data_IF_313405623709
#
_entry.id   IF_313405623709
#
_cell.length_a   1.000
_cell.length_b   1.000
_cell.length_c   1.000
_cell.angle_alpha   90.00
_cell.angle_beta   90.00
_cell.angle_gamma   90.00
#
_symmetry.space_group_name_H-M   'P 1'
#
loop_
_entity.id
_entity.type
_entity.pdbx_description
1 polymer ?
#
# COMPACT_ATOMS: atom_id res chain seq x y z
N UNK A 1 -5.95 -9.11 21.27
CA UNK A 1 -5.97 -8.79 20.11
C UNK A 1 -5.16 -7.69 19.69
N UNK A 2 -3.99 -8.33 19.10
CA UNK A 2 -2.96 -7.23 18.27
C UNK A 2 -3.48 -6.35 17.32
N UNK A 3 -2.83 -5.33 18.13
CA UNK A 3 -3.20 -3.96 17.57
C UNK A 3 -2.78 -4.06 15.77
N UNK A 4 -2.95 -4.32 14.77
CA UNK A 4 -2.81 -3.54 13.48
C UNK A 4 -2.13 -2.83 13.31
N UNK A 5 -0.71 -2.33 13.50
CA UNK A 5 -0.20 -1.25 14.24
C UNK A 5 0.23 -0.29 12.57
N UNK A 6 0.09 -1.35 11.56
CA UNK A 6 0.47 -0.95 9.80
C UNK A 6 -0.40 -0.15 9.26
N UNK A 7 -0.45 0.70 8.05
CA UNK A 7 -1.49 1.05 7.27
C UNK A 7 -1.84 0.06 6.10
N UNK A 8 -1.00 -0.85 6.01
CA UNK A 8 -2.07 -1.65 5.44
C UNK A 8 -2.54 -2.97 6.33
N UNK A 9 -3.79 -3.35 5.90
CA UNK A 9 -4.45 -3.96 6.21
C UNK A 9 -4.83 -5.33 4.98
N UNK A 10 -4.34 -6.57 5.31
CA UNK A 10 -4.58 -7.53 4.20
C UNK A 10 -5.78 -8.35 4.82
N UNK A 11 -6.58 -8.97 3.82
CA UNK A 11 -7.55 -9.93 4.46
C UNK A 11 -7.26 -11.25 4.69
N UNK A 12 -6.41 -11.45 4.86
CA UNK A 12 -5.33 -12.54 5.71
C UNK A 12 -5.21 -12.47 6.89
N UNK A 13 -5.25 -11.14 7.40
CA UNK A 13 -5.10 -10.94 8.88
C UNK A 13 -6.03 -11.14 9.73
N UNK A 14 -7.49 -11.46 9.14
CA UNK A 14 -8.66 -11.28 9.80
C UNK A 14 -9.28 -12.12 9.35
N UNK A 15 -8.89 -13.12 8.69
CA UNK A 15 -9.95 -14.08 8.01
C UNK A 15 -10.20 -15.22 9.20
N UNK A 16 -9.89 -15.29 10.78
CA UNK A 16 -9.84 -15.83 11.96
C UNK A 16 -11.23 -15.15 12.45
N UNK A 17 -11.27 -13.95 12.19
CA UNK A 17 -12.51 -13.29 12.97
C UNK A 17 -13.79 -13.38 12.58
N UNK A 18 -13.99 -13.70 11.44
CA UNK A 18 -15.41 -14.12 10.96
C UNK A 18 -15.37 -14.35 9.75
N UNK A 19 -16.76 -15.58 9.15
CA UNK A 19 -16.56 -16.14 7.94
C UNK A 19 -16.41 -15.39 7.04
N UNK A 20 -15.59 -15.79 5.54
CA UNK A 20 -15.27 -14.87 4.54
C UNK A 20 -15.71 -13.96 4.31
N UNK A 21 -17.09 -14.26 4.08
CA UNK A 21 -18.52 -13.31 3.69
C UNK A 21 -18.12 -11.98 4.45
N UNK A 22 -18.58 -12.19 5.45
CA UNK A 22 -18.62 -11.52 6.44
C UNK A 22 -17.31 -10.62 6.65
N UNK A 23 -16.01 -11.25 6.29
CA UNK A 23 -14.79 -10.23 6.71
C UNK A 23 -15.17 -9.18 4.88
N UNK A 24 -15.74 -10.12 3.83
CA UNK A 24 -15.44 -9.16 2.94
C UNK A 24 -16.55 -8.10 2.93
N UNK A 25 -18.08 -8.51 3.45
CA UNK A 25 -18.69 -7.08 3.87
C UNK A 25 -18.26 -6.21 4.82
N UNK A 26 -17.50 -6.23 6.22
CA UNK A 26 -16.88 -5.20 6.74
C UNK A 26 -16.17 -4.65 6.06
N UNK A 27 -14.91 -5.38 5.16
CA UNK A 27 -13.96 -4.81 4.36
C UNK A 27 -14.72 -3.79 3.68
N UNK A 28 -15.81 -4.23 2.72
CA UNK A 28 -16.01 -3.24 1.66
C UNK A 28 -17.15 -1.92 2.30
N UNK A 29 -17.38 -2.06 3.50
CA UNK A 29 -18.37 -1.09 3.99
C UNK A 29 -17.01 -0.26 4.69
N UNK A 30 -15.70 -0.62 5.42
CA UNK A 30 -14.78 0.64 5.72
C UNK A 30 -14.20 0.77 3.91
N UNK A 31 -14.21 0.51 3.07
CA UNK A 31 -13.45 0.99 1.94
C UNK A 31 -14.76 2.54 1.62
N UNK A 32 -16.38 1.81 1.85
CA UNK A 32 -17.45 2.82 1.11
C UNK A 32 -17.65 4.16 2.35
N UNK A 33 -16.87 3.73 3.44
CA UNK A 33 -17.36 5.09 4.37
C UNK A 33 -15.73 5.56 4.15
N UNK A 34 -14.64 5.56 2.86
CA UNK A 34 -13.98 6.04 3.38
C UNK A 34 -12.65 6.04 4.47
N UNK A 35 -12.60 4.54 4.81
CA UNK A 35 -11.68 4.41 5.84
C UNK A 35 -10.49 3.56 5.53
N UNK A 36 -11.06 2.89 4.18
CA UNK A 36 -9.87 1.68 3.65
C UNK A 36 -10.00 2.08 2.03
N UNK A 37 -9.26 1.79 1.57
CA UNK A 37 -8.79 1.90 -0.08
C UNK A 37 -8.61 0.21 -0.32
N UNK A 38 -9.17 -0.41 -1.43
CA UNK A 38 -8.71 -1.46 -1.83
C UNK A 38 -7.87 -1.42 -2.90
N UNK A 39 -6.12 -1.71 -2.60
CA UNK A 39 -5.26 -1.21 -3.43
C UNK A 39 -5.09 -2.58 -4.55
N UNK A 40 -5.15 -3.82 -4.17
CA UNK A 40 -5.53 -5.18 -5.01
C UNK A 40 -5.80 -6.33 -3.98
N UNK A 41 -6.02 -7.48 -5.29
CA UNK A 41 -6.44 -8.71 -4.71
C UNK A 41 -6.41 -8.94 -2.96
N UNK A 42 -7.24 -8.67 -1.89
CA UNK A 42 -6.71 -8.88 -0.42
C UNK A 42 -6.13 -7.90 -0.12
N UNK A 43 -5.44 -6.83 -0.64
CA UNK A 43 -4.91 -5.84 -0.14
C UNK A 43 -5.77 -4.69 0.32
N UNK A 44 -5.10 -3.75 1.58
CA UNK A 44 -6.34 -2.83 1.42
C UNK A 44 -4.99 -2.12 2.41
N UNK A 45 -5.79 -0.48 2.24
CA UNK A 45 -4.82 0.47 3.41
C UNK A 45 -5.52 1.58 3.77
N UNK A 46 -5.28 2.06 5.09
CA UNK A 46 -5.54 3.00 5.58
C UNK A 46 -5.90 4.24 5.22
N UNK A 47 -6.56 4.96 5.18
CA UNK A 47 -7.24 6.39 4.33
C UNK A 47 -7.38 7.05 5.89
N UNK A 48 -6.02 8.26 5.64
CA UNK A 48 -6.10 9.67 6.33
C UNK A 48 -7.19 10.52 5.95
N UNK A 49 -8.20 11.58 6.69
CA UNK A 49 -9.43 12.82 6.55
C UNK A 49 -7.86 13.76 6.30
N UNK A 50 -7.74 14.88 5.51
CA UNK A 50 -7.74 16.05 5.80
C UNK A 50 -8.97 16.90 6.49
N UNK A 51 -9.23 17.76 7.37
CA UNK A 51 -9.99 18.33 8.08
C UNK A 51 -10.21 19.51 7.17
N UNK A 52 -8.95 20.18 6.14
CA UNK A 52 -9.14 21.31 5.34
C UNK A 52 -9.82 21.00 4.51
N UNK A 53 -9.24 19.49 3.05
CA UNK A 53 -9.77 19.90 2.15
C UNK A 53 -10.89 18.67 2.07
N UNK A 54 -11.08 17.94 3.20
CA UNK A 54 -12.50 17.18 3.45
C UNK A 54 -12.40 16.01 2.58
N UNK A 55 -11.18 15.57 2.02
CA UNK A 55 -10.66 14.67 0.92
C UNK A 55 -9.67 13.58 2.16
N UNK A 56 -10.12 11.80 1.41
CA UNK A 56 -9.48 10.86 2.21
C UNK A 56 -8.28 10.98 1.17
N UNK A 57 -7.07 10.25 2.00
CA UNK A 57 -5.56 10.50 1.17
C UNK A 57 -4.60 9.59 2.22
N UNK A 58 -3.73 8.64 1.36
CA UNK A 58 -2.44 7.93 1.81
C UNK A 58 -1.69 9.06 2.79
N UNK A 59 -1.60 8.12 4.43
CA UNK A 59 -0.81 9.26 4.74
C UNK A 59 0.63 9.52 4.38
N UNK A 60 1.40 8.55 4.09
CA UNK A 60 2.61 8.36 3.40
C UNK A 60 2.37 8.20 1.87
N UNK A 61 1.35 9.00 1.47
CA UNK A 61 1.95 9.01 -0.53
C UNK A 61 1.55 6.86 -0.60
N UNK A 62 1.44 7.44 -2.05
CA UNK A 62 1.48 6.46 -2.76
C UNK A 62 2.00 5.28 -3.37
N UNK A 63 3.60 5.69 -3.59
CA UNK A 63 4.44 4.69 -3.52
C UNK A 63 4.96 4.03 -2.31
N UNK A 64 5.28 4.14 -1.46
CA UNK A 64 6.07 4.23 -0.01
C UNK A 64 4.59 3.03 0.25
N UNK A 65 3.02 3.75 0.38
CA UNK A 65 2.33 2.49 0.69
C UNK A 65 1.95 1.63 -0.04
N UNK A 66 2.39 1.30 -1.39
CA UNK A 66 2.26 0.05 -2.34
C UNK A 66 3.63 -0.94 -1.54
N UNK A 67 4.95 -0.27 -1.71
CA UNK A 67 5.94 -0.86 -0.83
C UNK A 67 5.76 -1.72 0.13
N UNK A 68 5.23 -0.81 0.92
CA UNK A 68 4.99 -1.70 2.75
C UNK A 68 3.65 -2.42 2.11
N UNK A 69 3.04 -2.51 1.43
CA UNK A 69 2.47 -3.86 1.05
C UNK A 69 3.19 -4.66 0.16
N UNK A 70 3.84 -4.45 -0.39
CA UNK A 70 4.75 -5.65 -0.94
C UNK A 70 5.19 -6.31 0.26
N UNK A 71 5.69 -5.28 1.29
CA UNK A 71 6.64 -5.91 2.82
C UNK A 71 5.82 -6.88 3.21
N UNK A 72 4.48 -6.35 3.53
CA UNK A 72 3.21 -7.26 3.93
C UNK A 72 2.73 -8.43 3.50
N UNK A 73 2.84 -8.48 2.22
CA UNK A 73 2.85 -9.35 1.22
C UNK A 73 4.11 -10.50 1.48
N UNK A 74 5.12 -10.25 2.14
CA UNK A 74 6.53 -11.08 1.81
C UNK A 74 7.61 -11.16 0.42
N UNK A 75 7.04 -10.17 -0.27
CA UNK A 75 7.41 -10.11 -1.48
C UNK A 75 8.45 -9.21 -1.04
N UNK A 76 10.16 -9.69 -1.55
CA UNK A 76 10.93 -8.90 -1.67
C UNK A 76 11.42 -7.78 -2.77
N UNK A 77 11.87 -6.29 -2.11
CA UNK A 77 11.84 -5.59 -3.43
C UNK A 77 12.90 -4.77 -3.29
N UNK A 78 13.58 -3.94 -4.02
CA UNK A 78 14.53 -2.87 -4.04
C UNK A 78 13.86 -1.55 -3.91
N UNK A 79 15.06 -0.14 -3.84
CA UNK A 79 14.82 1.01 -4.52
C UNK A 79 15.62 0.95 -6.16
N UNK A 80 15.23 1.53 -6.85
CA UNK A 80 15.95 2.00 -7.77
C UNK A 80 17.56 2.65 -7.65
N UNK A 81 18.41 2.63 -8.38
CA UNK A 81 19.30 3.26 -8.30
C UNK A 81 19.98 4.68 -8.01
N UNK A 82 19.32 5.20 -8.95
CA UNK A 82 18.41 6.66 -8.56
C UNK A 82 17.89 6.95 -7.69
N UNK A 83 17.29 6.19 -6.78
CA UNK A 83 16.49 6.59 -5.64
C UNK A 83 17.95 5.93 -4.74
N UNK A 84 18.25 5.04 -4.78
CA UNK A 84 19.47 4.75 -3.82
C UNK A 84 20.86 5.90 -3.60
N UNK A 85 20.88 6.06 -4.81
CA UNK A 85 21.99 7.82 -4.81
C UNK A 85 21.28 8.82 -4.26
N UNK A 86 19.98 9.29 -4.76
CA UNK A 86 18.99 9.94 -3.56
C UNK A 86 19.42 10.10 -2.30
N UNK A 87 18.51 8.80 -1.75
CA UNK A 87 18.77 8.85 -0.19
C UNK A 87 20.40 8.63 0.69
N UNK A 88 21.36 8.19 -0.32
CA UNK A 88 22.53 8.14 0.37
C UNK A 88 23.50 9.49 -0.04
N UNK A 89 22.80 10.34 -0.51
CA UNK A 89 23.47 11.91 -0.53
C UNK A 89 24.21 11.71 -1.73
N UNK A 90 24.76 10.96 -2.71
CA UNK A 90 25.62 10.95 -3.60
C UNK A 90 24.86 11.60 -5.29
N UNK A 91 23.56 12.11 -4.93
CA UNK A 91 23.18 12.63 -5.73
C UNK A 91 22.13 13.55 -5.26
N UNK A 92 21.89 14.70 -5.73
CA UNK A 92 20.38 15.89 -5.56
C UNK A 92 19.55 15.79 -6.34
N UNK A 93 19.76 15.03 -7.27
CA UNK A 93 18.76 14.84 -8.20
C UNK A 93 17.50 14.28 -7.36
N UNK A 94 16.27 14.78 -7.42
CA UNK A 94 15.33 13.68 -6.78
C UNK A 94 14.75 13.16 -8.10
N UNK A 95 14.59 11.52 -8.15
CA UNK A 95 13.76 11.03 -9.25
C UNK A 95 12.65 11.31 -9.97
N UNK A 96 11.98 10.95 -10.32
CA UNK A 96 10.56 11.65 -10.58
C UNK A 96 9.66 10.24 -10.86
N UNK A 97 9.98 9.39 -11.31
CA UNK A 97 9.68 8.39 -11.59
C UNK A 97 10.61 7.10 -10.66
N UNK A 98 10.60 6.87 -9.37
CA UNK A 98 11.45 5.70 -8.57
C UNK A 98 10.42 4.58 -9.00
N UNK A 99 10.93 3.46 -9.75
CA UNK A 99 10.86 1.99 -10.22
C UNK A 99 11.30 1.37 -9.01
N UNK A 100 9.90 0.07 -8.54
CA UNK A 100 10.58 -0.74 -7.33
C UNK A 100 10.99 -2.01 -8.12
N UNK A 101 12.12 -2.15 -8.05
CA UNK A 101 12.68 -3.76 -8.53
C UNK A 101 12.13 -4.57 -7.54
N UNK A 102 11.50 -6.08 -8.32
CA UNK A 102 10.68 -7.46 -7.50
C UNK A 102 11.95 -8.03 -7.40
N UNK A 103 12.24 -9.13 -6.27
CA UNK A 103 12.91 -9.84 -6.17
C UNK A 103 12.24 -11.30 -6.28
N UNK A 104 11.10 -11.11 -5.78
CA UNK A 104 10.30 -12.76 -6.16
C UNK A 104 9.04 -12.44 -6.96
N UNK A 105 8.66 -13.61 -7.65
CA UNK A 105 7.26 -13.50 -8.65
C UNK A 105 6.43 -12.64 -7.88
N UNK A 106 6.01 -11.53 -8.45
CA UNK A 106 4.49 -10.87 -7.94
C UNK A 106 3.55 -10.81 -9.33
N UNK A 107 2.22 -11.65 -9.02
CA UNK A 107 1.19 -11.66 -10.23
C UNK A 107 0.27 -10.76 -9.40
N UNK A 108 0.08 -9.40 -8.80
CA UNK A 108 -1.01 -8.93 -8.24
C UNK A 108 -0.77 -7.91 -8.82
N UNK A 109 -1.70 -6.75 -9.39
CA UNK A 109 -1.98 -5.09 -9.37
C UNK A 109 -2.22 -4.38 -8.32
N UNK A 110 -1.22 -3.68 -8.14
CA UNK A 110 -1.41 -2.92 -6.74
C UNK A 110 -1.39 -1.76 -7.67
N UNK A 111 -2.66 -0.59 -6.76
CA UNK A 111 -3.16 0.46 -7.86
C UNK A 111 -4.25 1.41 -6.53
N UNK A 112 -4.00 2.85 -6.76
CA UNK A 112 -4.11 3.73 -6.18
C UNK A 112 -4.98 4.68 -7.20
N UNK A 113 -6.12 4.94 -7.54
CA UNK A 113 -6.36 6.19 -7.91
C UNK A 113 -6.35 5.47 -9.74
N UNK A 114 -5.69 6.07 -10.36
CA UNK A 114 -4.85 6.54 -11.34
C UNK A 114 -3.26 6.06 -11.55
N UNK A 115 -3.15 5.61 -10.33
CA UNK A 115 -1.84 5.31 -9.92
C UNK A 115 -1.52 3.70 -9.69
N UNK A 116 -0.53 3.34 -10.48
CA UNK A 116 -0.07 2.10 -10.48
C UNK A 116 1.41 1.88 -9.49
N UNK A 117 1.82 0.43 -9.00
CA UNK A 117 2.97 0.13 -8.77
C UNK A 117 3.95 -0.01 -10.08
N UNK A 118 4.82 0.70 -10.26
CA UNK A 118 5.78 0.81 -11.61
C UNK A 118 6.59 -0.40 -10.95
N UNK A 119 6.84 -1.25 -11.62
CA UNK A 119 7.72 -2.13 -11.48
C UNK A 119 9.06 -2.70 -12.52
N UNK A 120 10.18 -2.67 -12.37
CA UNK A 120 11.33 -3.42 -12.73
C UNK A 120 11.47 -4.77 -12.54
#
# INVERSE_FOLDING_TARGET
>A
MERLSGDIVLRSDITDLADARQVSRALNRLVKTGKLVKLGYGVYAKLARSEIAGVTYLNEGVLPTMRAALTRLNVRWETSPAEQDYQAGRSTQIPVNPTTKLKDRFRRQLRYRNMELIRE
#
